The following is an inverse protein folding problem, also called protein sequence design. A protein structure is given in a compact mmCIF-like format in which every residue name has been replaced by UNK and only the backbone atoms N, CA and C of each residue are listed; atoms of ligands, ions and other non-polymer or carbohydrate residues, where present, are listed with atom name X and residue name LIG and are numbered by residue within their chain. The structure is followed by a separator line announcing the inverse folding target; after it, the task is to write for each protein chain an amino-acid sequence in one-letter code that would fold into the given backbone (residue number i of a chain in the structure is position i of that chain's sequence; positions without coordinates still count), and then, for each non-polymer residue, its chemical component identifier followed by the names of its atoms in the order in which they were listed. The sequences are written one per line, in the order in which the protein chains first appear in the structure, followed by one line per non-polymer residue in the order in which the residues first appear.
data_IF_117372237621
#
_entry.id   IF_117372237621
#
_cell.length_a   1.000
_cell.length_b   1.000
_cell.length_c   1.000
_cell.angle_alpha   90.00
_cell.angle_beta   90.00
_cell.angle_gamma   90.00
#
_symmetry.space_group_name_H-M   'P 1'
#
loop_
_entity.id
_entity.type
_entity.pdbx_description
1 polymer ?
#
# COMPACT_ATOMS: atom_id res chain seq x y z
N UNK A 1 38.92 -7.90 -18.71
CA UNK A 1 37.80 -7.13 -18.97
C UNK A 1 36.91 -7.89 -18.62
N UNK A 2 36.67 -6.70 -17.66
CA UNK A 2 35.50 -6.65 -16.35
C UNK A 2 33.99 -6.37 -17.12
N UNK A 3 33.09 -6.82 -16.29
CA UNK A 3 32.32 -7.04 -17.04
C UNK A 3 31.28 -5.96 -16.65
N UNK A 4 30.28 -5.54 -17.33
CA UNK A 4 29.57 -3.86 -17.02
C UNK A 4 28.60 -4.03 -16.21
N UNK A 5 27.96 -5.05 -15.86
CA UNK A 5 26.91 -5.10 -14.83
C UNK A 5 27.12 -4.69 -13.35
N UNK A 6 27.77 -3.28 -12.97
CA UNK A 6 27.07 -2.46 -12.02
C UNK A 6 25.86 -2.86 -11.72
N UNK A 7 25.32 -3.35 -10.24
CA UNK A 7 24.08 -3.52 -10.26
C UNK A 7 23.51 -1.77 -9.79
N UNK A 8 22.63 -1.70 -10.86
CA UNK A 8 21.89 -0.17 -10.45
C UNK A 8 21.37 -0.66 -8.53
N UNK A 9 21.73 1.20 -8.26
CA UNK A 9 21.21 0.78 -6.45
C UNK A 9 19.92 0.33 -6.38
N UNK A 10 19.03 -0.74 -6.65
CA UNK A 10 18.13 -0.40 -6.36
C UNK A 10 17.55 -0.68 -5.12
N UNK A 11 16.97 0.74 -4.84
CA UNK A 11 16.26 1.04 -4.14
C UNK A 11 15.40 0.38 -3.63
N UNK A 12 15.48 -0.47 -2.38
CA UNK A 12 14.42 -1.74 -2.00
C UNK A 12 13.66 -0.61 -0.58
N UNK A 13 12.72 -0.24 -1.22
CA UNK A 13 11.32 0.00 -0.18
C UNK A 13 10.64 -0.90 0.63
N UNK A 14 10.71 -0.65 1.67
CA UNK A 14 10.00 -1.89 2.20
C UNK A 14 8.98 -1.40 3.52
N UNK A 15 7.62 -1.64 3.59
CA UNK A 15 7.08 -0.83 4.18
C UNK A 15 5.95 -2.35 5.26
N UNK A 16 6.94 -2.43 6.36
CA UNK A 16 6.23 -3.36 7.25
C UNK A 16 5.16 -3.48 7.84
N UNK A 17 4.33 -4.77 7.74
CA UNK A 17 2.72 -4.53 8.66
C UNK A 17 3.17 -4.33 9.73
N UNK A 18 2.07 -3.33 10.42
CA UNK A 18 2.29 -2.96 11.68
C UNK A 18 0.90 -3.45 12.87
N UNK A 19 0.37 -4.61 12.24
CA UNK A 19 -1.06 -5.36 13.08
C UNK A 19 -0.29 -6.27 14.15
N UNK A 20 -0.92 -5.97 15.34
CA UNK A 20 -0.39 -7.05 16.33
C UNK A 20 -0.70 -8.21 16.22
N UNK A 21 -1.90 -8.46 15.43
CA UNK A 21 -2.78 -9.61 15.24
C UNK A 21 -3.70 -9.57 13.91
N UNK A 22 -2.61 -9.88 12.28
CA UNK A 22 -2.84 -10.24 11.08
C UNK A 22 -4.04 -10.97 10.77
N UNK A 23 -5.22 -11.11 10.43
CA UNK A 23 -5.99 -12.14 10.10
C UNK A 23 -7.01 -12.33 8.76
N UNK A 24 -7.59 -13.21 8.55
CA UNK A 24 -8.00 -13.23 7.16
C UNK A 24 -7.12 -12.86 6.04
N UNK A 25 -6.80 -13.75 5.05
CA UNK A 25 -5.56 -13.30 3.65
C UNK A 25 -6.57 -13.13 2.66
N UNK A 26 -7.93 -13.65 2.38
CA UNK A 26 -9.05 -13.70 1.65
C UNK A 26 -8.71 -11.98 0.76
N UNK A 27 -8.53 -12.11 -0.42
CA UNK A 27 -8.27 -10.93 -1.01
C UNK A 27 -7.46 -9.51 -0.89
N UNK A 28 -6.23 -10.22 -0.36
CA UNK A 28 -5.02 -9.32 0.45
C UNK A 28 -4.10 -9.15 -0.85
N UNK A 29 -3.91 -10.01 -1.98
CA UNK A 29 -3.62 -9.84 -3.48
C UNK A 29 -3.98 -8.84 -3.91
N UNK A 30 -5.13 -8.69 -3.94
CA UNK A 30 -5.86 -7.62 -5.14
C UNK A 30 -6.31 -6.52 -4.68
N UNK A 31 -5.97 -6.49 -2.91
CA UNK A 31 -6.08 -4.93 -2.44
C UNK A 31 -5.14 -4.21 -2.76
N UNK A 32 -3.89 -5.05 -2.70
CA UNK A 32 -2.29 -4.69 -3.04
C UNK A 32 -2.36 -4.43 -4.75
N UNK A 33 -2.80 -5.09 -5.22
CA UNK A 33 -3.00 -5.12 -6.96
C UNK A 33 -3.37 -3.56 -7.14
N UNK A 34 -5.00 -3.21 -6.54
CA UNK A 34 -5.49 -2.07 -7.01
C UNK A 34 -4.64 -0.79 -6.08
N UNK A 35 -4.43 -1.05 -5.20
CA UNK A 35 -3.49 0.18 -4.22
C UNK A 35 -2.60 0.20 -5.11
N UNK A 36 -1.36 -0.35 -6.02
CA UNK A 36 -0.46 -0.10 -6.90
C UNK A 36 -1.00 0.79 -8.29
N UNK A 37 -1.99 -0.17 -8.93
CA UNK A 37 -2.48 0.56 -10.19
C UNK A 37 -3.09 2.18 -9.32
N UNK A 38 -3.91 1.79 -8.50
CA UNK A 38 -4.49 3.39 -7.78
C UNK A 38 -2.86 4.21 -8.21
N UNK A 39 -2.18 3.40 -7.35
CA UNK A 39 -0.80 4.89 -6.66
C UNK A 39 -0.24 5.24 -7.92
N UNK A 40 -0.47 4.17 -8.91
CA UNK A 40 0.80 4.26 -10.44
C UNK A 40 -0.02 5.90 -10.90
N UNK A 41 -1.77 5.42 -10.87
CA UNK A 41 -2.50 5.94 -11.94
C UNK A 41 -2.81 7.43 -11.44
N UNK A 42 -2.21 7.40 -10.20
CA UNK A 42 -2.14 8.78 -9.35
C UNK A 42 -0.78 9.60 -9.57
N UNK A 43 0.31 9.14 -9.82
CA UNK A 43 1.49 9.24 -10.00
C UNK A 43 2.33 9.70 -8.77
N UNK A 44 1.71 8.96 -7.64
CA UNK A 44 2.49 9.01 -6.23
C UNK A 44 4.44 8.22 -6.31
N UNK A 45 4.34 8.70 -6.06
CA UNK A 45 6.03 8.30 -5.50
C UNK A 45 6.50 6.77 -5.24
N UNK A 46 7.33 5.65 -5.50
CA UNK A 46 6.87 4.19 -5.14
C UNK A 46 6.73 4.03 -3.57
N UNK A 47 7.52 5.04 -2.31
CA UNK A 47 7.50 4.90 -1.35
C UNK A 47 5.90 4.78 -0.76
N UNK A 48 5.18 5.95 -1.35
CA UNK A 48 4.21 5.89 -0.95
C UNK A 48 3.01 5.26 -1.53
N UNK A 49 3.51 4.63 -2.77
CA UNK A 49 2.31 3.46 -3.05
C UNK A 49 3.10 2.20 -2.10
N UNK A 50 3.57 1.66 -1.75
CA UNK A 50 4.43 0.76 -0.89
C UNK A 50 3.71 1.11 0.49
N UNK A 51 3.41 2.35 0.76
CA UNK A 51 2.46 2.46 2.01
C UNK A 51 1.39 2.21 2.05
N UNK A 52 1.06 2.80 0.56
CA UNK A 52 -1.01 2.39 0.28
C UNK A 52 -1.41 0.77 0.37
N UNK A 53 -0.41 -0.17 -0.09
CA UNK A 53 -0.45 -1.12 -0.58
C UNK A 53 -0.37 -1.73 1.03
N UNK A 54 0.61 -1.38 1.90
CA UNK A 54 0.21 -2.02 2.76
C UNK A 54 -0.76 -1.64 3.78
N UNK A 55 -1.39 -0.78 3.62
CA UNK A 55 -2.54 0.17 4.39
C UNK A 55 -3.64 -0.84 4.37
N UNK A 56 -4.00 -0.99 2.69
CA UNK A 56 -5.14 -1.96 2.00
C UNK A 56 -4.98 -3.61 2.35
N UNK A 57 -3.70 -4.04 2.21
CA UNK A 57 -3.63 -5.25 3.04
C UNK A 57 -4.10 -5.20 4.25
N UNK A 58 -3.61 -4.34 5.29
CA UNK A 58 -3.84 -4.19 6.96
C UNK A 58 -5.33 -4.13 6.83
N UNK A 59 -5.94 -3.34 5.95
CA UNK A 59 -7.17 -2.96 6.28
C UNK A 59 -7.86 -4.22 6.12
N UNK A 60 -7.58 -5.43 4.97
CA UNK A 60 -8.34 -6.66 4.51
C UNK A 60 -7.94 -7.62 5.85
N UNK A 61 -6.62 -7.26 6.20
CA UNK A 61 -6.25 -8.17 7.21
C UNK A 61 -7.09 -7.67 9.17
N UNK A 62 -7.08 -6.80 9.41
CA UNK A 62 -7.78 -6.27 10.21
C UNK A 62 -9.31 -6.41 10.29
N UNK A 63 -10.12 -7.15 9.85
CA UNK A 63 -11.56 -7.30 9.36
C UNK A 63 -11.71 -8.75 10.26
N UNK A 64 -12.54 -8.46 11.01
CA UNK A 64 -13.48 -10.18 11.40
C UNK A 64 -14.56 -10.67 10.31
N UNK A 65 -14.17 -11.56 9.67
CA UNK A 65 -14.61 -12.08 8.51
C UNK A 65 -15.63 -11.35 8.03
N UNK A 66 -16.24 -12.21 6.97
CA UNK A 66 -16.94 -11.63 5.75
C UNK A 66 -16.96 -9.54 5.46
N UNK A 67 -15.65 -8.84 5.26
CA UNK A 67 -15.72 -7.84 4.57
C UNK A 67 -15.57 -8.09 3.20
N UNK A 68 -16.48 -7.09 2.36
CA UNK A 68 -16.07 -7.38 0.42
C UNK A 68 -15.60 -6.09 0.72
N UNK A 69 -14.33 -5.99 0.29
CA UNK A 69 -13.55 -5.10 0.58
C UNK A 69 -13.88 -3.89 -1.19
N UNK A 70 -14.54 -2.57 -1.05
CA UNK A 70 -14.76 -2.10 -2.46
C UNK A 70 -14.51 -1.02 -2.52
N UNK A 71 -14.27 -0.40 -3.98
CA UNK A 71 -13.45 0.54 -4.70
C UNK A 71 -13.93 2.24 -4.12
N UNK A 72 -14.97 1.82 -3.15
CA UNK A 72 -15.47 3.27 -2.40
C UNK A 72 -14.74 3.20 -1.00
N UNK A 73 -14.47 1.81 -0.11
CA UNK A 73 -14.12 1.59 0.83
C UNK A 73 -12.30 1.98 1.10
N UNK A 74 -11.68 1.99 0.17
CA UNK A 74 -10.19 1.98 -0.39
C UNK A 74 -10.51 3.91 -0.71
N UNK A 75 -11.51 4.19 -2.02
CA UNK A 75 -11.30 5.49 -1.97
C UNK A 75 -11.59 6.36 -1.17
N UNK A 76 -12.12 6.08 0.10
CA UNK A 76 -11.82 6.55 1.34
C UNK A 76 -11.08 6.51 2.37
N UNK A 77 -10.58 5.15 2.43
CA UNK A 77 -9.50 5.55 3.10
C UNK A 77 -7.95 6.00 2.56
N UNK A 78 -7.58 6.20 1.18
CA UNK A 78 -6.99 7.09 0.65
C UNK A 78 -7.41 8.48 1.14
N UNK A 79 -8.70 8.72 1.07
CA UNK A 79 -8.82 10.09 1.37
C UNK A 79 -8.59 10.89 2.34
N UNK A 80 -8.29 9.67 3.78
CA UNK A 80 -8.28 9.95 4.89
C UNK A 80 -7.02 10.03 5.23
N UNK A 81 -5.89 9.37 4.42
CA UNK A 81 -4.49 9.51 4.76
C UNK A 81 -4.48 10.12 4.15
N UNK A 82 -4.76 10.76 2.39
CA UNK A 82 -3.92 12.14 1.95
C UNK A 82 -4.45 13.59 2.68
N UNK A 83 -5.65 13.03 3.19
CA UNK A 83 -6.35 14.29 4.39
C UNK A 83 -4.55 14.75 5.79
N UNK A 84 -4.48 13.35 6.23
CA UNK A 84 -3.80 13.28 7.36
C UNK A 84 -2.41 13.79 7.43
N UNK A 85 -1.84 13.62 6.02
CA UNK A 85 -0.30 13.71 5.41
C UNK A 85 -0.34 15.27 4.93
N UNK A 86 -1.43 16.29 4.47
CA UNK A 86 -1.98 17.39 4.20
C UNK A 86 -1.59 18.33 5.49
N UNK A 87 -2.61 17.46 6.72
CA UNK A 87 -2.27 18.94 7.74
C UNK A 87 -0.99 18.60 8.64
N UNK A 88 -0.50 17.62 8.57
CA UNK A 88 1.07 17.38 9.14
C UNK A 88 1.83 18.45 8.80
N UNK A 89 1.99 19.04 7.47
CA UNK A 89 2.90 19.92 6.89
C UNK A 89 2.63 20.98 6.74
N UNK A 90 1.66 21.19 8.31
CA UNK A 90 1.21 22.77 8.31
C UNK A 90 1.74 23.22 9.77
#
# INVERSE_FOLDING_TARGET
MESPFTPVDEQIISAPCTLAEPRGAIGIIDAAAVAVAAGVNLGLEVTDIAHLANAACECIMSGTQNFTLTSDDLANRLGEVAWSLQISQR
#
